data_IF_747875001285
#
_entry.id   IF_747875001285
#
_cell.length_a   1.000
_cell.length_b   1.000
_cell.length_c   1.000
_cell.angle_alpha   90.00
_cell.angle_beta   90.00
_cell.angle_gamma   90.00
#
_symmetry.space_group_name_H-M   'P 1'
#
loop_
_entity.id
_entity.type
_entity.pdbx_description
1 polymer ?
#
# COMPACT_ATOMS: atom_id res chain seq x y z
N UNK A 1 -54.43 -24.02 11.30
CA UNK A 1 -54.53 -23.11 10.14
C UNK A 1 -53.41 -22.62 10.64
N UNK A 2 -51.85 -22.92 9.88
CA UNK A 2 -50.99 -22.64 10.05
C UNK A 2 -50.50 -21.25 9.26
N UNK A 3 -50.05 -19.90 9.70
CA UNK A 3 -49.38 -19.04 8.87
C UNK A 3 -47.85 -19.22 9.03
N UNK A 4 -47.34 -19.36 8.17
CA UNK A 4 -45.81 -19.14 7.36
C UNK A 4 -45.51 -18.00 7.28
N UNK A 5 -44.05 -17.91 8.21
CA UNK A 5 -43.14 -17.28 7.83
C UNK A 5 -42.57 -17.54 6.72
N UNK A 6 -42.37 -16.36 5.65
CA UNK A 6 -41.26 -16.18 4.36
C UNK A 6 -40.36 -14.98 4.86
N UNK A 7 -38.83 -15.62 4.95
CA UNK A 7 -38.11 -15.61 3.81
C UNK A 7 -37.60 -13.90 3.21
N UNK A 8 -36.27 -13.34 4.30
CA UNK A 8 -34.94 -13.38 4.32
C UNK A 8 -34.56 -12.44 2.97
N UNK A 9 -34.75 -11.59 3.46
CA UNK A 9 -33.89 -10.16 2.11
C UNK A 9 -32.45 -10.16 2.65
N UNK A 10 -31.78 -10.80 2.97
CA UNK A 10 -30.27 -11.51 3.31
C UNK A 10 -29.69 -12.00 2.58
N UNK A 11 -30.37 -12.40 0.96
CA UNK A 11 -29.06 -12.68 0.02
C UNK A 11 -28.15 -12.02 -0.61
N UNK A 12 -28.52 -10.65 -0.58
CA UNK A 12 -27.26 -9.33 -1.56
C UNK A 12 -25.70 -9.66 -0.55
N UNK A 13 -25.95 -9.29 0.50
CA UNK A 13 -25.11 -8.83 1.35
C UNK A 13 -23.86 -10.04 1.47
N UNK A 14 -24.13 -11.17 1.69
CA UNK A 14 -23.51 -12.40 1.98
C UNK A 14 -23.13 -12.91 0.30
N UNK A 15 -23.64 -12.45 -0.20
CA UNK A 15 -22.53 -12.63 -1.70
C UNK A 15 -21.47 -11.77 -2.12
N UNK A 16 -21.44 -10.80 -1.37
CA UNK A 16 -20.45 -9.55 -1.74
C UNK A 16 -18.96 -10.18 -0.97
N UNK A 17 -19.68 -10.90 0.23
CA UNK A 17 -17.86 -11.89 1.30
C UNK A 17 -17.37 -12.89 0.05
N UNK A 18 -18.07 -13.74 -0.38
CA UNK A 18 -17.34 -14.43 -1.43
C UNK A 18 -16.89 -13.58 -1.91
N UNK A 19 -16.89 -12.85 -2.90
CA UNK A 19 -16.25 -12.10 -3.73
C UNK A 19 -15.05 -10.80 -2.83
N UNK A 20 -14.08 -11.35 -2.54
CA UNK A 20 -13.44 -10.45 -1.60
C UNK A 20 -13.14 -9.23 -2.31
N UNK A 21 -13.37 -8.33 -2.01
CA UNK A 21 -13.58 -6.68 -2.72
C UNK A 21 -12.55 -6.74 -2.68
N UNK A 22 -11.63 -6.96 -4.13
CA UNK A 22 -10.95 -6.24 -4.97
C UNK A 22 -10.48 -4.76 -4.75
N UNK A 23 -10.33 -4.73 -3.50
CA UNK A 23 -9.56 -3.14 -3.20
C UNK A 23 -9.08 -2.68 -3.74
N UNK A 24 -9.07 -2.08 -4.97
CA UNK A 24 -7.93 -0.94 -5.51
C UNK A 24 -7.26 -0.40 -4.88
N UNK A 25 -5.78 -0.43 -5.06
CA UNK A 25 -5.04 0.30 -4.29
C UNK A 25 -5.45 2.17 -3.94
N UNK A 26 -6.00 2.37 -3.38
CA UNK A 26 -6.20 4.13 -3.75
C UNK A 26 -5.05 4.91 -3.88
N UNK A 27 -5.25 5.81 -5.19
CA UNK A 27 -3.95 6.42 -5.02
C UNK A 27 -3.77 7.50 -4.76
N UNK A 28 -3.21 7.50 -3.29
CA UNK A 28 -2.88 8.96 -2.59
C UNK A 28 -1.44 9.91 -3.40
N UNK A 29 -1.87 11.26 -2.53
CA UNK A 29 -0.88 12.23 -2.90
C UNK A 29 0.21 12.52 -1.90
N UNK A 30 -0.55 11.77 -0.83
CA UNK A 30 0.63 11.94 0.41
C UNK A 30 0.67 10.84 1.55
N UNK A 31 1.43 10.64 1.98
CA UNK A 31 1.80 9.43 3.48
C UNK A 31 0.82 10.07 4.23
N UNK A 32 0.49 11.21 4.04
CA UNK A 32 -0.63 11.68 5.34
C UNK A 32 -1.97 11.19 5.22
N UNK A 33 -2.61 10.80 4.21
CA UNK A 33 -3.83 10.23 3.75
C UNK A 33 -3.98 8.56 4.41
N UNK A 34 -2.43 8.07 4.65
CA UNK A 34 -3.15 6.59 5.40
C UNK A 34 -2.99 6.93 6.51
N UNK A 35 -4.03 5.97 7.38
CA UNK A 35 -3.98 5.91 8.84
C UNK A 35 -3.24 4.40 9.59
N UNK A 36 -2.71 3.75 8.13
CA UNK A 36 -1.58 2.72 8.80
C UNK A 36 -0.12 2.90 8.24
N UNK A 37 0.76 2.18 8.40
CA UNK A 37 2.09 2.02 7.63
C UNK A 37 1.85 0.75 6.63
N UNK A 38 1.82 1.00 5.13
CA UNK A 38 1.66 0.41 3.87
C UNK A 38 2.65 0.44 2.83
N UNK A 39 2.73 -0.68 1.66
CA UNK A 39 2.61 -0.34 0.64
C UNK A 39 1.49 0.40 -0.58
N UNK A 40 1.86 1.68 -1.29
CA UNK A 40 0.37 2.33 -1.61
C UNK A 40 1.12 2.69 -2.94
N UNK A 41 0.11 3.31 -4.11
CA UNK A 41 0.35 3.65 -5.09
C UNK A 41 0.26 5.62 -4.45
N UNK A 42 1.67 6.31 -5.04
CA UNK A 42 1.74 7.44 -4.86
C UNK A 42 1.78 7.64 -5.53
N UNK A 43 0.98 9.17 -6.16
CA UNK A 43 0.67 9.83 -7.39
C UNK A 43 1.95 11.53 -6.84
N UNK A 44 3.43 11.76 -7.78
CA UNK A 44 3.03 13.26 -7.14
C UNK A 44 2.87 13.68 -8.71
N UNK A 45 2.66 14.95 -8.51
CA UNK A 45 2.63 15.65 -10.07
C UNK A 45 4.14 15.77 -10.79
N UNK A 46 4.06 15.77 -12.40
CA UNK A 46 4.92 15.73 -12.93
C UNK A 46 6.19 14.63 -12.80
N UNK A 47 5.53 13.84 -11.86
CA UNK A 47 6.42 12.07 -11.82
C UNK A 47 5.60 11.13 -12.07
N UNK A 48 4.19 11.33 -11.90
CA UNK A 48 3.27 10.13 -12.73
C UNK A 48 3.39 9.23 -11.39
N UNK A 49 2.47 8.45 -11.06
CA UNK A 49 2.26 7.31 -10.02
C UNK A 49 3.30 5.59 -9.83
N UNK A 50 3.53 5.74 -8.73
CA UNK A 50 4.40 4.66 -8.46
C UNK A 50 4.39 4.11 -6.97
N UNK A 51 4.62 2.90 -6.97
CA UNK A 51 4.91 1.84 -5.46
C UNK A 51 5.64 3.17 -4.71
N UNK A 52 5.16 3.06 -3.35
CA UNK A 52 6.01 3.97 -1.94
C UNK A 52 5.62 2.80 -1.00
N UNK A 53 6.60 3.06 -0.33
CA UNK A 53 6.00 2.78 1.69
C UNK A 53 5.86 4.15 2.49
N UNK A 54 4.67 4.40 2.82
CA UNK A 54 4.56 5.01 3.54
C UNK A 54 4.47 3.76 5.42
N UNK A 55 4.76 4.98 6.37
CA UNK A 55 5.07 5.26 7.91
C UNK A 55 4.48 5.83 8.70
N UNK A 56 3.35 5.21 9.28
CA UNK A 56 2.42 5.41 10.24
C UNK A 56 2.84 5.52 11.67
N UNK A 57 2.41 6.31 12.61
CA UNK A 57 3.04 6.52 14.06
C UNK A 57 3.97 5.87 14.85
N UNK A 58 5.17 6.54 14.11
CA UNK A 58 6.28 6.67 14.08
C UNK A 58 6.53 6.78 15.85
N UNK A 59 7.97 5.98 16.68
CA UNK A 59 7.31 6.65 17.64
C UNK A 59 7.94 7.93 18.38
N UNK A 60 9.16 8.28 17.39
CA UNK A 60 9.86 9.53 17.63
C UNK A 60 9.47 10.69 16.41
N UNK A 61 8.65 10.20 15.10
CA UNK A 61 8.43 11.12 14.78
C UNK A 61 6.97 11.23 13.62
N UNK A 62 6.13 10.69 14.50
CA UNK A 62 4.46 10.56 13.98
C UNK A 62 4.64 9.68 13.06
N UNK A 63 3.59 10.74 12.03
CA UNK A 63 2.54 10.19 11.16
C UNK A 63 3.14 10.50 9.45
N UNK A 64 3.12 10.36 8.62
CA UNK A 64 2.87 10.70 7.19
C UNK A 64 4.21 11.00 6.50
N UNK A 65 5.24 9.41 7.02
CA UNK A 65 6.62 9.14 6.01
C UNK A 65 6.46 8.66 5.25
N UNK A 66 7.03 8.80 4.09
CA UNK A 66 7.48 8.62 2.93
C UNK A 66 9.09 7.98 3.32
N UNK A 67 9.48 6.56 2.78
CA UNK A 67 10.50 5.95 2.62
C UNK A 67 11.03 5.79 1.22
N UNK A 68 12.09 6.26 1.45
CA UNK A 68 12.90 6.50 -0.10
C UNK A 68 14.13 5.78 0.05
N UNK A 69 14.22 4.69 1.29
CA UNK A 69 15.26 3.78 1.55
C UNK A 69 15.52 3.00 2.49
N UNK A 70 15.42 1.69 1.90
CA UNK A 70 15.18 0.33 3.40
C UNK A 70 16.13 -0.43 3.09
N UNK A 71 16.45 -0.66 4.29
CA UNK A 71 17.51 -1.81 4.63
C UNK A 71 17.25 -3.27 6.05
N UNK A 72 16.59 -4.02 5.84
CA UNK A 72 16.48 -5.06 7.09
C UNK A 72 17.62 -6.18 6.30
N UNK A 73 17.78 -6.36 5.14
CA UNK A 73 19.06 -7.80 5.15
C UNK A 73 19.92 -7.28 4.59
N UNK A 74 20.73 -8.17 4.01
CA UNK A 74 22.11 -8.38 3.08
C UNK A 74 21.38 -9.33 1.53
N UNK A 75 19.97 -9.17 1.41
CA UNK A 75 19.60 -9.42 -0.23
C UNK A 75 19.47 -8.66 -1.13
N UNK A 76 19.92 -7.63 -0.99
CA UNK A 76 20.02 -6.26 -2.51
C UNK A 76 21.71 -5.79 -2.41
N UNK A 77 22.28 -5.55 -3.25
CA UNK A 77 23.14 -5.05 -3.69
C UNK A 77 23.08 -3.93 -3.44
N UNK A 78 23.83 -3.10 -2.54
CA UNK A 78 23.93 -1.42 -3.17
C UNK A 78 25.12 -0.77 -3.53
N UNK A 79 26.03 -1.68 -4.00
CA UNK A 79 27.37 -0.63 -4.61
C UNK A 79 26.64 -0.92 -6.55
N UNK A 80 26.31 0.30 -6.73
CA UNK A 80 25.59 0.52 -8.10
C UNK A 80 25.82 1.21 -8.50
N UNK A 81 26.00 1.73 -10.13
CA UNK A 81 26.28 2.58 -10.62
C UNK A 81 25.06 3.86 -10.83
N UNK A 82 24.84 5.35 -11.38
CA UNK A 82 24.11 6.17 -10.75
C UNK A 82 23.11 6.02 -11.97
N UNK A 83 23.04 4.91 -13.01
CA UNK A 83 21.77 4.64 -13.97
C UNK A 83 20.83 4.09 -12.56
N UNK A 84 21.67 3.16 -12.04
CA UNK A 84 20.51 2.26 -11.58
C UNK A 84 19.77 3.06 -10.16
N UNK A 85 20.91 4.00 -9.58
CA UNK A 85 20.40 4.83 -8.44
C UNK A 85 19.48 5.75 -8.89
N UNK A 86 19.10 6.65 -10.28
CA UNK A 86 18.25 7.63 -10.55
C UNK A 86 16.76 6.55 -11.13
N UNK A 87 16.87 5.51 -11.09
CA UNK A 87 15.62 4.32 -12.00
C UNK A 87 15.33 3.81 -10.59
N UNK A 88 15.79 3.70 -9.66
CA UNK A 88 15.36 2.55 -8.11
C UNK A 88 15.51 1.73 -8.76
N UNK A 89 15.95 0.60 -7.52
CA UNK A 89 16.37 -0.92 -7.56
C UNK A 89 15.62 -1.15 -5.74
N UNK A 90 15.87 -2.73 -6.33
CA UNK A 90 15.46 -3.66 -4.78
C UNK A 90 13.88 -3.66 -4.57
N UNK A 91 13.71 -3.90 -3.49
CA UNK A 91 12.28 -4.59 -2.82
C UNK A 91 11.56 -3.77 -2.17
N UNK A 92 10.01 -3.12 -2.52
CA UNK A 92 9.59 -2.62 -1.13
C UNK A 92 8.98 -3.07 -0.11
N UNK A 93 9.40 -4.81 0.07
CA UNK A 93 8.82 -5.45 0.92
C UNK A 93 9.99 -5.48 1.98
N UNK A 94 11.60 -5.30 1.37
CA UNK A 94 12.52 -5.78 2.35
C UNK A 94 13.80 -4.23 1.80
N UNK A 95 14.55 -4.29 0.60
CA UNK A 95 15.74 -3.61 0.52
C UNK A 95 15.52 -2.92 -0.39
N UNK A 96 15.20 -1.71 -0.35
CA UNK A 96 15.02 -0.82 -2.10
C UNK A 96 15.84 0.16 -1.63
N UNK A 97 15.95 1.07 -2.93
CA UNK A 97 16.29 2.53 -3.15
C UNK A 97 15.06 3.06 -4.17
N UNK A 98 14.22 3.95 -3.88
CA UNK A 98 13.12 4.31 -4.82
C UNK A 98 13.54 5.14 -6.17
N UNK A 99 14.40 5.65 -6.48
CA UNK A 99 14.55 6.36 -7.90
C UNK A 99 15.14 8.40 -7.52
#
# INVERSE_FOLDING_TARGET
SSLKMAASTVPVLLLAILVGAASGRDVITSCNETSSSAQVLLRIDGLGTFEAVCVQRHRLFGDGWLVVQQRVDQSEDFYRNWAHYRAGFGRLDKNFWMG
#
